data_IF_019941440620
#
_entry.id   IF_019941440620
#
_cell.length_a   1.000
_cell.length_b   1.000
_cell.length_c   1.000
_cell.angle_alpha   90.00
_cell.angle_beta   90.00
_cell.angle_gamma   90.00
#
_symmetry.space_group_name_H-M   'P 1'
#
loop_
_entity.id
_entity.type
_entity.pdbx_description
1 polymer ?
#
# COMPACT_ATOMS: atom_id res chain seq x y z
N UNK A 1 -11.45 -3.39 19.42
CA UNK A 1 -10.70 -3.38 18.47
C UNK A 1 -9.56 -4.59 18.71
N UNK A 2 -9.78 -6.09 17.77
CA UNK A 2 -8.80 -7.09 18.33
C UNK A 2 -7.01 -6.24 17.92
N UNK A 3 -6.10 -6.89 18.59
CA UNK A 3 -5.02 -6.48 18.51
C UNK A 3 -4.21 -7.01 17.22
N UNK A 4 -3.96 -5.54 16.14
CA UNK A 4 -3.73 -5.84 14.77
C UNK A 4 -2.40 -7.14 14.91
N UNK A 5 -1.54 -7.07 16.22
CA UNK A 5 -0.17 -7.85 16.43
C UNK A 5 0.54 -7.24 15.17
N UNK A 6 0.24 -5.90 14.98
CA UNK A 6 1.27 -5.42 13.43
C UNK A 6 2.50 -4.17 14.09
N UNK A 7 2.72 -3.93 15.52
CA UNK A 7 3.57 -3.84 16.49
C UNK A 7 4.26 -4.07 17.71
N UNK A 8 5.20 -4.76 17.70
CA UNK A 8 6.21 -5.08 18.76
C UNK A 8 6.96 -3.82 20.08
N UNK A 9 6.65 -3.97 20.76
CA UNK A 9 6.80 -2.69 22.07
C UNK A 9 8.79 -3.29 22.03
N UNK A 10 9.49 -2.04 21.77
CA UNK A 10 10.99 -2.10 22.13
C UNK A 10 11.25 -1.44 23.39
N UNK A 11 10.14 -1.42 23.87
CA UNK A 11 10.57 -0.28 25.65
C UNK A 11 11.40 0.89 25.26
N UNK A 12 12.20 0.98 26.08
CA UNK A 12 13.24 2.28 26.37
C UNK A 12 14.10 2.17 25.64
N UNK A 13 14.59 1.47 24.59
CA UNK A 13 15.86 1.30 23.95
C UNK A 13 15.57 2.25 22.48
N UNK A 14 16.13 3.20 22.63
CA UNK A 14 15.98 4.14 21.55
C UNK A 14 16.21 3.39 19.82
N UNK A 15 15.54 3.10 19.04
CA UNK A 15 16.44 2.51 17.57
C UNK A 15 16.97 3.26 17.11
N UNK A 16 16.96 4.40 17.09
CA UNK A 16 17.33 5.16 15.95
C UNK A 16 18.51 5.20 15.73
N UNK A 17 19.55 5.27 17.37
CA UNK A 17 21.05 5.23 16.43
C UNK A 17 21.58 4.06 15.48
N UNK A 18 21.21 3.30 15.96
CA UNK A 18 21.32 1.75 15.17
C UNK A 18 20.48 1.39 13.94
N UNK A 19 19.65 2.16 13.70
CA UNK A 19 18.82 2.31 12.50
C UNK A 19 19.55 3.14 11.78
N UNK A 20 20.08 4.07 11.95
CA UNK A 20 20.96 4.95 10.80
C UNK A 20 22.39 4.00 10.68
N UNK A 21 23.04 3.76 11.30
CA UNK A 21 23.94 2.99 11.31
C UNK A 21 23.14 1.80 10.29
N UNK A 22 22.79 1.05 10.58
CA UNK A 22 22.15 0.13 9.68
C UNK A 22 21.72 0.65 8.48
N UNK A 23 20.76 1.53 7.83
CA UNK A 23 20.66 2.00 6.29
C UNK A 23 22.27 2.71 6.28
N UNK A 24 22.99 3.06 6.86
CA UNK A 24 24.39 3.66 5.45
C UNK A 24 25.50 2.38 5.36
N UNK A 25 25.48 1.52 6.45
CA UNK A 25 26.26 0.66 6.12
C UNK A 25 25.17 -0.18 4.79
N UNK A 26 24.36 -0.52 5.17
CA UNK A 26 23.15 -1.13 4.36
C UNK A 26 23.50 -0.34 2.47
N UNK A 27 23.06 0.61 2.31
CA UNK A 27 23.65 1.26 1.16
C UNK A 27 25.24 1.14 0.98
N UNK A 28 25.93 1.59 1.63
CA UNK A 28 27.61 1.20 1.13
C UNK A 28 27.73 -0.21 0.85
N UNK A 29 27.33 -1.06 1.34
CA UNK A 29 27.35 -2.51 1.18
C UNK A 29 27.08 -2.70 -0.48
N UNK A 30 25.52 -1.99 -1.20
CA UNK A 30 25.15 -1.64 -2.42
C UNK A 30 25.90 -1.50 -3.00
N UNK A 31 26.45 -0.30 -2.61
CA UNK A 31 27.46 0.38 -3.30
C UNK A 31 28.68 0.10 -3.96
N UNK A 32 29.56 -0.70 -2.75
CA UNK A 32 30.73 -1.83 -2.67
C UNK A 32 30.39 -2.64 -3.85
N UNK A 33 29.21 -3.50 -3.99
CA UNK A 33 28.92 -4.47 -4.95
C UNK A 33 28.09 -3.95 -6.10
N UNK A 34 28.37 -2.42 -6.44
CA UNK A 34 27.90 -1.96 -7.61
C UNK A 34 26.50 -2.12 -8.21
N UNK A 35 25.78 -2.30 -7.11
CA UNK A 35 23.80 -2.51 -7.02
C UNK A 35 23.33 -1.18 -7.59
N UNK A 36 24.28 -0.07 -6.89
CA UNK A 36 23.57 1.48 -6.68
C UNK A 36 25.25 2.40 -7.02
N UNK A 37 24.48 3.41 -7.66
CA UNK A 37 25.91 4.22 -8.15
C UNK A 37 26.33 5.60 -7.30
N UNK A 38 27.41 5.55 -7.46
CA UNK A 38 27.94 6.88 -6.16
C UNK A 38 26.92 7.64 -6.10
N UNK A 39 25.88 8.18 -7.15
CA UNK A 39 25.31 9.53 -7.28
C UNK A 39 24.26 8.72 -6.16
N UNK A 40 23.75 7.16 -6.71
CA UNK A 40 22.31 6.74 -5.92
C UNK A 40 22.82 6.61 -4.39
N UNK A 41 23.90 6.43 -4.18
CA UNK A 41 24.60 6.41 -2.87
C UNK A 41 24.65 7.33 -1.80
N UNK A 42 25.10 8.69 -2.40
CA UNK A 42 25.54 9.71 -2.24
C UNK A 42 24.05 10.36 -1.48
N UNK A 43 23.04 10.34 -2.55
CA UNK A 43 21.86 10.88 -2.19
C UNK A 43 20.64 10.19 -1.22
N UNK A 44 21.06 9.08 -1.11
CA UNK A 44 20.52 8.25 -0.33
C UNK A 44 20.47 8.06 1.18
N UNK A 45 21.96 8.17 1.35
CA UNK A 45 22.47 8.13 2.56
C UNK A 45 22.32 9.07 3.63
N UNK A 46 22.07 8.85 4.75
CA UNK A 46 21.71 9.84 5.83
C UNK A 46 22.85 10.50 6.66
N UNK A 47 22.23 11.27 6.98
CA UNK A 47 23.45 12.12 8.35
C UNK A 47 22.64 12.17 9.77
N UNK A 48 22.88 11.51 10.55
CA UNK A 48 22.28 11.77 11.89
C UNK A 48 21.64 12.88 12.22
N UNK A 49 22.32 14.40 11.78
CA UNK A 49 21.32 15.48 12.00
C UNK A 49 19.90 15.63 11.34
N UNK A 50 20.11 14.86 10.21
CA UNK A 50 18.97 15.03 9.38
C UNK A 50 17.75 14.80 9.45
N UNK A 51 17.89 13.57 10.49
CA UNK A 51 16.94 12.29 10.68
C UNK A 51 16.09 12.50 11.95
N UNK A 52 15.35 11.95 12.31
CA UNK A 52 14.35 11.58 13.72
C UNK A 52 13.82 10.33 13.12
N UNK A 53 13.25 9.40 14.64
CA UNK A 53 12.60 8.62 14.88
C UNK A 53 10.71 9.19 13.88
N UNK A 54 10.33 8.12 13.65
CA UNK A 54 9.00 8.76 13.15
C UNK A 54 8.00 8.37 14.99
N UNK A 55 6.82 9.47 14.76
CA UNK A 55 5.91 9.44 15.69
C UNK A 55 4.52 8.54 15.43
N UNK A 56 3.48 8.45 15.98
CA UNK A 56 2.37 8.35 16.30
C UNK A 56 1.66 8.94 16.76
N UNK A 57 0.52 9.24 15.98
CA UNK A 57 -0.47 10.69 16.40
C UNK A 57 -1.76 9.88 15.79
N UNK A 58 -2.90 11.05 16.43
CA UNK A 58 -3.97 10.14 15.82
C UNK A 58 -5.28 11.36 15.20
N UNK A 59 -5.80 11.07 14.10
CA UNK A 59 -6.42 11.98 13.68
C UNK A 59 -7.74 11.33 14.00
N UNK A 60 -8.99 12.31 14.21
CA UNK A 60 -10.45 12.38 14.85
C UNK A 60 -11.38 11.53 12.93
N UNK A 61 -11.99 10.59 12.95
CA UNK A 61 -12.68 10.66 11.76
C UNK A 61 -13.90 10.90 12.64
N UNK A 62 -14.39 12.16 12.04
CA UNK A 62 -15.54 13.36 12.65
C UNK A 62 -16.62 12.53 11.72
N UNK A 63 -16.75 12.19 10.35
CA UNK A 63 -17.24 11.54 9.60
C UNK A 63 -18.48 10.21 9.85
N UNK A 64 -17.51 9.12 10.93
CA UNK A 64 -17.84 8.23 11.62
C UNK A 64 -18.40 7.94 12.93
N UNK A 65 -19.54 7.25 13.25
CA UNK A 65 -20.34 7.44 14.64
C UNK A 65 -19.10 7.09 15.44
N UNK A 66 -18.96 7.62 16.82
CA UNK A 66 -18.18 7.82 17.67
C UNK A 66 -16.92 8.42 17.00
N UNK A 67 -16.57 8.71 16.45
CA UNK A 67 -15.34 9.43 16.12
C UNK A 67 -14.09 8.64 16.38
N UNK A 68 -14.09 7.23 15.53
CA UNK A 68 -12.63 6.82 16.02
C UNK A 68 -11.40 7.45 15.45
N UNK A 69 -10.28 6.63 16.19
CA UNK A 69 -9.67 7.17 15.71
C UNK A 69 -8.78 6.63 15.20
N UNK A 70 -7.88 7.33 13.81
CA UNK A 70 -6.71 6.92 12.82
C UNK A 70 -5.47 7.11 13.15
N UNK A 71 -4.81 5.55 13.34
CA UNK A 71 -3.34 6.43 13.79
C UNK A 71 -2.75 6.19 12.37
N UNK A 72 -1.68 7.53 12.06
CA UNK A 72 -0.39 8.00 11.62
C UNK A 72 0.68 8.13 11.71
N UNK A 73 1.67 7.30 11.39
CA UNK A 73 2.87 7.03 11.33
C UNK A 73 3.88 8.03 11.03
N UNK A 74 4.28 9.81 11.78
CA UNK A 74 4.78 10.22 11.05
C UNK A 74 6.37 10.44 10.87
N UNK A 75 6.90 9.61 9.55
CA UNK A 75 8.16 9.58 9.07
C UNK A 75 8.57 10.86 8.14
N UNK A 76 8.67 11.80 8.34
CA UNK A 76 8.89 12.77 6.98
C UNK A 76 10.51 12.83 7.28
N UNK A 77 11.09 12.49 8.50
CA UNK A 77 12.35 12.53 8.68
C UNK A 77 12.96 11.24 8.97
N UNK A 78 12.32 9.92 8.78
CA UNK A 78 13.02 8.53 9.07
C UNK A 78 13.72 8.31 8.19
N UNK A 79 14.87 7.53 8.64
CA UNK A 79 15.90 6.96 7.81
C UNK A 79 15.59 6.74 6.80
N UNK A 80 15.02 5.32 6.40
CA UNK A 80 14.49 5.27 5.14
C UNK A 80 13.29 5.91 4.35
N UNK A 81 13.81 6.81 4.75
CA UNK A 81 12.43 7.99 3.97
C UNK A 81 13.06 8.23 2.37
N UNK A 82 14.57 8.76 2.39
CA UNK A 82 15.05 9.05 1.17
C UNK A 82 15.16 7.67 0.26
N UNK A 83 15.03 6.61 0.60
CA UNK A 83 14.95 5.02 -0.22
C UNK A 83 13.25 5.35 -1.03
N UNK A 84 12.45 5.44 0.80
CA UNK A 84 11.18 5.13 0.44
C UNK A 84 10.53 6.35 -0.88
N UNK A 85 10.94 7.29 -0.68
CA UNK A 85 10.83 8.51 -1.96
C UNK A 85 11.32 8.16 -2.79
N UNK A 86 12.50 7.71 -3.39
CA UNK A 86 13.09 6.97 -4.91
C UNK A 86 12.21 5.96 -5.26
N UNK A 87 11.98 5.14 -4.41
CA UNK A 87 11.58 4.44 -5.14
C UNK A 87 9.74 4.13 -5.00
N UNK A 88 9.13 4.98 -4.85
CA UNK A 88 8.10 4.99 -4.55
C UNK A 88 7.71 6.52 -6.22
N UNK A 89 8.59 7.22 -6.44
CA UNK A 89 8.70 7.87 -7.61
C UNK A 89 9.06 7.53 -8.81
N UNK A 90 9.92 5.94 -8.51
CA UNK A 90 10.25 5.06 -9.99
C UNK A 90 9.06 4.30 -10.03
N UNK A 91 8.37 3.46 -8.81
CA UNK A 91 7.58 2.59 -9.26
C UNK A 91 5.81 3.09 -9.37
N UNK A 92 5.43 4.40 -8.72
CA UNK A 92 4.42 4.57 -8.79
C UNK A 92 3.69 5.27 -10.11
N UNK A 93 4.61 5.93 -11.36
CA UNK A 93 3.90 5.72 -12.88
C UNK A 93 3.68 4.43 -13.49
N UNK A 94 4.74 3.98 -13.19
CA UNK A 94 4.03 2.04 -13.70
C UNK A 94 3.18 1.60 -13.14
N UNK A 95 2.74 1.80 -12.18
CA UNK A 95 1.38 1.44 -11.26
C UNK A 95 0.07 2.05 -11.71
N UNK A 96 0.21 3.42 -11.87
CA UNK A 96 -0.70 4.17 -12.42
C UNK A 96 -0.82 3.95 -13.79
N UNK A 97 -0.04 3.77 -14.62
CA UNK A 97 -0.05 3.09 -15.71
C UNK A 97 -1.33 1.54 -16.29
N UNK A 98 -0.95 0.84 -14.90
CA UNK A 98 -1.13 -0.42 -15.60
C UNK A 98 -2.98 -0.57 -14.64
N UNK A 99 -3.24 0.38 -13.86
CA UNK A 99 -4.92 0.31 -12.88
C UNK A 99 -5.49 1.21 -13.61
N UNK A 100 -5.43 1.95 -14.39
CA UNK A 100 -6.30 2.85 -15.13
C UNK A 100 -7.75 2.66 -15.24
N UNK A 101 -7.89 1.65 -15.62
CA UNK A 101 -9.47 0.85 -15.79
C UNK A 101 -10.11 0.33 -14.59
N UNK A 102 -9.55 0.18 -13.43
CA UNK A 102 -9.87 -0.42 -11.74
C UNK A 102 -10.14 0.97 -11.06
N UNK A 103 -8.65 1.58 -10.73
CA UNK A 103 -8.36 2.06 -9.75
C UNK A 103 -8.29 3.83 -10.06
N UNK A 104 -8.97 4.66 -9.37
CA UNK A 104 -9.36 6.45 -9.41
C UNK A 104 -8.27 6.54 -8.21
N UNK A 105 -8.04 8.26 -8.55
CA UNK A 105 -7.29 8.83 -7.54
C UNK A 105 -8.57 9.97 -6.88
N UNK A 106 -9.44 9.79 -7.50
CA UNK A 106 -10.78 10.90 -6.73
C UNK A 106 -11.84 10.28 -6.70
N UNK A 107 -12.65 10.73 -6.10
CA UNK A 107 -14.29 10.29 -5.50
C UNK A 107 -14.79 11.19 -7.27
N UNK A 108 -14.49 12.23 -7.91
CA UNK A 108 -14.89 12.66 -8.72
C UNK A 108 -14.70 12.02 -9.98
N UNK A 109 -14.18 11.05 -9.96
CA UNK A 109 -13.89 10.32 -11.55
C UNK A 109 -14.27 9.25 -11.33
N UNK A 110 -14.62 8.53 -10.26
CA UNK A 110 -15.38 7.79 -9.56
C UNK A 110 -16.79 7.82 -10.27
N UNK A 111 -17.37 9.38 -10.00
CA UNK A 111 -18.91 9.72 -10.24
C UNK A 111 -19.00 10.02 -11.57
N UNK A 112 -17.88 10.11 -12.56
CA UNK A 112 -17.65 10.46 -14.13
C UNK A 112 -17.68 8.96 -14.81
N UNK A 113 -17.25 8.22 -14.29
CA UNK A 113 -16.86 6.81 -14.98
C UNK A 113 -18.39 6.18 -14.71
N UNK A 114 -18.94 6.31 -13.13
CA UNK A 114 -20.03 5.75 -13.35
C UNK A 114 -21.18 5.68 -14.35
N UNK A 115 -21.22 7.46 -14.22
CA UNK A 115 -22.40 7.90 -15.31
C UNK A 115 -22.15 7.29 -16.40
N UNK A 116 -20.88 7.38 -17.03
CA UNK A 116 -20.83 6.95 -18.35
C UNK A 116 -21.12 5.46 -18.42
N UNK A 117 -21.16 4.54 -17.77
CA UNK A 117 -21.31 3.29 -17.28
C UNK A 117 -22.71 2.86 -17.42
N UNK A 118 -23.19 3.51 -16.46
CA UNK A 118 -25.28 3.58 -16.46
C UNK A 118 -25.95 3.90 -17.41
N UNK A 119 -25.51 4.58 -18.35
CA UNK A 119 -26.11 5.12 -19.23
C UNK A 119 -26.57 4.03 -20.73
N UNK A 120 -25.60 3.09 -20.53
CA UNK A 120 -26.15 1.62 -21.39
C UNK A 120 -25.73 0.35 -20.84
N UNK A 121 -25.47 0.74 -19.24
CA UNK A 121 -25.43 -0.90 -18.56
C UNK A 121 -26.32 -1.12 -17.51
N UNK A 122 -26.78 -0.19 -16.99
CA UNK A 122 -28.05 -0.36 -16.19
C UNK A 122 -29.17 -0.77 -16.14
N UNK A 123 -29.66 -1.71 -15.66
CA UNK A 123 -30.81 -2.48 -15.62
C UNK A 123 -32.10 -1.99 -14.38
N UNK A 124 -33.17 -2.90 -14.02
CA UNK A 124 -33.80 -2.67 -13.21
C UNK A 124 -33.24 -3.54 -11.69
N UNK A 125 -32.73 -4.78 -12.21
CA UNK A 125 -32.26 -5.54 -11.66
C UNK A 125 -30.65 -5.18 -11.03
N UNK A 126 -29.76 -4.21 -11.37
CA UNK A 126 -28.44 -3.77 -10.97
C UNK A 126 -28.62 -4.12 -9.50
N UNK A 127 -27.13 -4.04 -8.92
CA UNK A 127 -27.07 -4.47 -7.59
C UNK A 127 -25.75 -3.36 -7.54
N UNK A 128 -25.73 -2.31 -6.34
CA UNK A 128 -24.85 -1.85 -5.87
C UNK A 128 -24.28 -1.93 -5.10
N UNK A 129 -23.32 -2.23 -4.92
CA UNK A 129 -22.17 -2.77 -3.26
C UNK A 129 -21.38 -1.53 -3.46
N UNK A 130 -20.79 -1.48 -2.29
CA UNK A 130 -19.85 -0.77 -1.48
C UNK A 130 -19.02 -1.75 -0.74
N UNK A 131 -17.75 -1.67 -0.76
CA UNK A 131 -16.93 -2.15 0.33
C UNK A 131 -15.44 -1.41 0.98
N UNK A 132 -15.35 -2.04 2.22
CA UNK A 132 -14.19 -1.20 2.90
C UNK A 132 -13.07 -2.32 3.15
N UNK A 133 -11.55 -1.98 2.76
CA UNK A 133 -11.26 -2.97 3.44
C UNK A 133 -10.08 -2.38 4.41
N UNK A 134 -10.99 -3.15 5.50
CA UNK A 134 -9.93 -3.02 6.84
C UNK A 134 -8.54 -2.31 7.07
N UNK A 135 -8.35 -1.43 7.58
CA UNK A 135 -6.60 -1.69 8.47
C UNK A 135 -5.77 -2.30 7.07
N UNK A 136 -6.24 -1.93 5.83
CA UNK A 136 -5.15 -1.99 4.74
C UNK A 136 -3.61 -2.14 4.95
N UNK A 137 -3.03 -0.74 4.99
CA UNK A 137 -1.84 -0.49 5.31
C UNK A 137 -1.06 -1.24 6.55
N UNK A 138 -1.99 -1.78 7.48
CA UNK A 138 -1.69 -2.78 9.06
C UNK A 138 -1.75 -4.10 8.52
N UNK A 139 -2.55 -4.25 7.73
CA UNK A 139 -2.69 -6.22 7.57
C UNK A 139 -1.73 -6.27 6.63
N UNK A 140 -1.67 -6.24 5.46
CA UNK A 140 -0.82 -6.56 4.57
C UNK A 140 0.78 -7.11 4.73
N UNK A 141 0.54 -8.71 4.88
CA UNK A 141 1.25 -8.92 5.03
C UNK A 141 2.82 -8.75 4.40
N UNK A 142 4.07 -8.71 5.00
CA UNK A 142 5.44 -7.51 4.16
C UNK A 142 6.06 -8.38 3.14
N UNK A 143 5.93 -9.78 3.20
CA UNK A 143 6.42 -10.64 1.96
C UNK A 143 5.64 -10.58 1.16
N UNK A 144 4.05 -10.76 0.92
CA UNK A 144 3.23 -10.24 -0.04
C UNK A 144 2.98 -8.69 -0.63
N UNK A 145 3.87 -7.83 -0.11
CA UNK A 145 3.53 -6.50 -0.26
C UNK A 145 4.44 -5.68 -1.16
N UNK A 146 5.74 -6.66 -0.72
CA UNK A 146 7.10 -6.47 -1.76
C UNK A 146 7.06 -7.57 -2.82
N UNK A 147 6.41 -8.44 -2.56
CA UNK A 147 6.17 -9.14 -3.91
C UNK A 147 5.19 -9.19 -4.52
N UNK A 148 4.28 -8.26 -4.39
CA UNK A 148 3.56 -7.28 -5.42
C UNK A 148 4.21 -6.91 -6.03
N UNK A 149 5.39 -6.01 -5.70
CA UNK A 149 6.24 -5.03 -6.83
C UNK A 149 6.96 -6.11 -7.71
N UNK A 150 7.17 -7.27 -7.35
CA UNK A 150 7.82 -7.87 -8.33
C UNK A 150 6.95 -8.28 -9.21
N UNK A 151 5.66 -8.87 -9.03
CA UNK A 151 4.73 -9.49 -9.73
C UNK A 151 4.39 -8.01 -11.26
N UNK A 152 4.62 -6.99 -10.00
CA UNK A 152 4.10 -5.66 -11.24
C UNK A 152 4.98 -5.86 -11.88
N UNK A 153 6.28 -5.79 -12.09
CA UNK A 153 7.36 -5.76 -12.34
C UNK A 153 7.72 -6.40 -13.59
N UNK A 154 7.16 -7.90 -13.20
CA UNK A 154 7.30 -8.88 -14.08
C UNK A 154 6.45 -9.02 -15.21
N UNK A 155 4.92 -8.62 -14.62
CA UNK A 155 4.04 -8.43 -15.31
C UNK A 155 4.28 -7.41 -16.73
N UNK A 156 4.91 -6.57 -16.19
CA UNK A 156 4.77 -5.32 -17.71
C UNK A 156 6.48 -5.56 -18.04
N UNK A 157 6.74 -7.03 -17.73
CA UNK A 157 8.14 -7.04 -18.64
C UNK A 157 9.37 -5.86 -18.06
N UNK A 158 9.50 -5.12 -16.96
CA UNK A 158 10.39 -4.50 -16.46
C UNK A 158 11.30 -5.34 -15.75
N UNK A 159 12.88 -4.62 -16.16
CA UNK A 159 13.83 -5.63 -15.71
C UNK A 159 14.87 -4.56 -14.85
N UNK A 160 14.68 -3.33 -15.16
CA UNK A 160 15.55 -2.25 -14.44
C UNK A 160 14.36 -0.91 -14.89
N UNK A 161 14.67 0.31 -13.78
CA UNK A 161 14.53 1.10 -13.43
C UNK A 161 15.32 2.28 -13.44
N UNK A 162 15.70 3.19 -14.45
CA UNK A 162 16.22 4.23 -13.83
C UNK A 162 17.92 3.74 -13.61
N UNK A 163 18.49 2.57 -14.14
CA UNK A 163 19.84 1.62 -13.81
C UNK A 163 19.61 1.07 -12.63
N UNK A 164 18.68 1.21 -11.97
CA UNK A 164 18.71 0.20 -11.08
C UNK A 164 18.00 -1.35 -11.41
N UNK A 165 18.36 -2.20 -10.94
CA UNK A 165 18.36 -3.60 -11.66
C UNK A 165 16.52 -3.81 -10.45
N UNK A 166 15.96 -4.46 -10.99
CA UNK A 166 14.67 -5.67 -10.37
C UNK A 166 15.04 -6.18 -9.29
N UNK A 167 15.87 -6.75 -8.98
CA UNK A 167 17.04 -7.17 -7.91
C UNK A 167 16.88 -6.16 -6.40
N UNK A 168 17.71 -5.00 -6.89
CA UNK A 168 18.19 -3.89 -6.26
C UNK A 168 17.09 -3.05 -6.07
N UNK A 169 15.66 -2.98 -6.70
CA UNK A 169 14.01 -2.42 -6.51
C UNK A 169 13.57 -3.17 -5.31
N UNK A 170 14.06 -4.53 -5.57
CA UNK A 170 13.35 -4.97 -4.43
C UNK A 170 13.33 -5.52 -2.88
N UNK A 171 15.27 -5.95 -3.06
CA UNK A 171 16.05 -5.19 -1.80
C UNK A 171 15.82 -4.35 -1.02
N UNK A 172 15.83 -2.81 -1.68
CA UNK A 172 15.11 -1.44 -0.91
C UNK A 172 13.56 -1.71 -0.64
N UNK A 173 13.36 -1.77 -0.93
CA UNK A 173 11.35 -2.19 -0.87
C UNK A 173 11.79 -3.03 0.24
N UNK A 174 11.96 -4.32 0.57
CA UNK A 174 12.00 -4.74 1.78
C UNK A 174 12.56 -4.52 3.13
N UNK A 175 13.96 -3.74 2.33
CA UNK A 175 14.92 -2.77 3.70
C UNK A 175 14.00 -1.76 4.12
N UNK A 176 12.87 -1.24 3.15
CA UNK A 176 12.49 0.20 3.64
C UNK A 176 10.87 -0.82 4.96
N UNK A 177 10.44 -1.68 4.46
CA UNK A 177 9.15 -2.40 5.19
C UNK A 177 9.91 -2.85 6.53
N UNK A 178 11.10 -3.57 6.40
CA UNK A 178 11.24 -4.03 7.34
C UNK A 178 11.76 -3.84 8.67
N UNK A 179 12.47 -2.23 8.19
CA UNK A 179 12.61 -1.27 9.13
C UNK A 179 11.76 0.24 9.51
N UNK A 180 10.80 -0.10 9.49
CA UNK A 180 9.58 0.34 10.34
C UNK A 180 9.67 0.50 12.00
N UNK A 181 9.95 1.88 12.76
CA UNK A 181 10.41 1.97 13.70
C UNK A 181 9.96 3.45 14.01
N UNK A 182 8.98 3.26 15.03
CA UNK A 182 8.77 4.60 15.45
C UNK A 182 8.40 4.79 16.79
N UNK A 183 8.11 6.21 17.59
CA UNK A 183 7.76 6.22 18.96
C UNK A 183 6.33 6.78 19.61
N UNK A 184 5.77 6.54 20.21
CA UNK A 184 4.89 6.50 20.79
C UNK A 184 4.52 6.63 22.72
N UNK A 185 4.35 7.72 23.17
CA UNK A 185 4.18 7.76 24.58
C UNK A 185 5.51 7.18 25.36
N UNK A 186 6.35 7.93 24.92
CA UNK A 186 7.90 7.17 25.33
C UNK A 186 8.46 6.06 25.24
N UNK A 187 7.23 5.36 24.75
CA UNK A 187 8.07 4.01 23.90
C UNK A 187 8.94 3.90 22.96
N UNK A 188 9.09 2.70 22.09
CA UNK A 188 9.68 2.23 20.85
C UNK A 188 8.77 1.48 20.51
N UNK A 189 8.62 1.38 19.38
CA UNK A 189 8.38 0.25 18.49
C UNK A 189 8.68 0.10 17.09
N UNK A 190 8.34 -1.59 16.78
CA UNK A 190 8.71 -2.15 15.65
C UNK A 190 8.01 -2.31 14.99
N UNK A 191 7.41 -2.06 13.58
CA UNK A 191 6.50 -2.61 12.88
C UNK A 191 6.46 -3.98 12.08
N UNK A 192 6.42 -5.14 12.51
CA UNK A 192 6.19 -6.20 12.30
C UNK A 192 5.51 -7.18 11.66
N UNK A 193 4.02 -6.02 11.06
CA UNK A 193 3.19 -6.53 9.48
C UNK A 193 2.60 -5.18 9.42
N UNK A 194 2.15 -5.75 8.23
CA UNK A 194 1.86 -4.28 7.52
C UNK A 194 3.03 -3.28 7.13
N UNK A 195 2.75 -2.20 6.34
CA UNK A 195 3.81 -1.22 5.81
C UNK A 195 3.43 0.01 6.58
N UNK A 196 4.80 1.18 6.59
CA UNK A 196 3.98 1.86 7.64
C UNK A 196 3.36 3.14 7.01
N UNK A 197 2.06 3.68 7.94
CA UNK A 197 1.26 4.63 7.67
C UNK A 197 1.99 5.83 7.35
N UNK A 198 2.38 6.52 6.16
CA UNK A 198 3.17 7.97 5.80
C UNK A 198 4.48 7.54 5.30
N UNK A 199 4.56 6.68 5.30
CA UNK A 199 5.89 6.09 3.83
C UNK A 199 5.39 6.16 2.40
N UNK A 200 6.13 7.48 2.02
CA UNK A 200 5.46 7.11 0.75
C UNK A 200 5.05 6.27 0.27
N UNK A 201 6.11 5.57 -0.43
CA UNK A 201 6.18 3.76 -1.09
C UNK A 201 5.14 3.23 -0.45
N UNK A 202 4.35 3.07 1.01
CA UNK A 202 3.53 2.25 1.64
C UNK A 202 2.11 2.20 0.36
N UNK A 203 1.70 3.52 0.05
CA UNK A 203 0.61 3.21 -1.08
C UNK A 203 1.05 2.64 -2.04
N UNK A 204 2.21 2.70 -2.87
CA UNK A 204 2.06 2.39 -4.29
C UNK A 204 1.95 0.49 -3.62
N UNK A 205 2.77 0.27 -2.58
CA UNK A 205 2.91 -1.11 -2.35
C UNK A 205 1.41 -2.24 -2.20
N UNK A 206 0.54 -0.76 -1.36
CA UNK A 206 -0.99 -1.48 -1.05
C UNK A 206 -1.73 -1.28 -2.42
N UNK A 207 -1.99 -0.59 -3.58
CA UNK A 207 -2.47 -0.34 -4.05
C UNK A 207 -2.00 -1.43 -5.12
N UNK A 208 -1.12 -1.68 -5.19
CA UNK A 208 -0.15 -3.03 -6.53
C UNK A 208 -0.55 -4.40 -5.64
N UNK A 209 -0.88 -4.18 -4.09
CA UNK A 209 -1.01 -5.87 -3.27
C UNK A 209 -2.85 -5.90 -3.94
N UNK A 210 -3.19 -5.07 -4.03
CA UNK A 210 -4.75 -5.03 -3.65
C UNK A 210 -5.05 -5.39 -5.37
N UNK A 211 -4.00 -4.62 -6.53
CA UNK A 211 -4.61 -4.96 -8.16
C UNK A 211 -4.42 -6.27 -8.29
N UNK A 212 -3.33 -7.07 -7.30
CA UNK A 212 -3.15 -8.73 -8.04
C UNK A 212 -4.51 -9.46 -7.16
N UNK A 213 -5.06 -9.10 -5.83
CA UNK A 213 -5.50 -9.56 -4.62
C UNK A 213 -7.38 -9.30 -5.69
N UNK A 214 -7.38 -8.09 -6.27
CA UNK A 214 -8.83 -8.37 -6.72
C UNK A 214 -8.74 -8.88 -8.43
N UNK A 215 -7.89 -9.66 -8.42
CA UNK A 215 -8.34 -9.74 -10.21
C UNK A 215 -9.34 -10.19 -10.48
N UNK A 216 -9.53 -11.80 -9.84
CA UNK A 216 -10.69 -12.52 -9.84
C UNK A 216 -11.89 -12.18 -10.06
N UNK A 217 -12.25 -10.89 -8.77
CA UNK A 217 -13.38 -9.92 -9.07
C UNK A 217 -13.48 -9.01 -9.67
N UNK A 218 -12.49 -8.50 -10.30
CA UNK A 218 -13.18 -7.20 -10.91
C UNK A 218 -13.37 -8.14 -12.67
N UNK A 219 -13.20 -9.36 -12.58
CA UNK A 219 -13.29 -10.47 -13.91
C UNK A 219 -14.54 -10.97 -13.72
N UNK A 220 -14.99 -11.34 -12.79
CA UNK A 220 -16.32 -11.93 -12.37
C UNK A 220 -17.19 -10.29 -12.42
N UNK A 221 -17.06 -9.53 -12.36
CA UNK A 221 -17.59 -8.09 -12.12
C UNK A 221 -17.99 -7.81 -13.58
N UNK A 222 -16.72 -7.95 -14.57
CA UNK A 222 -16.85 -7.46 -15.55
C UNK A 222 -17.72 -8.61 -16.73
N UNK A 223 -17.50 -9.99 -16.21
CA UNK A 223 -18.40 -10.68 -17.09
C UNK A 223 -20.00 -10.79 -16.87
N UNK A 224 -20.11 -9.76 -15.59
CA UNK A 224 -21.99 -9.96 -15.66
C UNK A 224 -22.05 -8.57 -16.32
N UNK A 225 -21.34 -7.80 -17.23
CA UNK A 225 -21.52 -5.96 -17.27
C UNK A 225 -21.33 -5.83 -16.22
N UNK A 226 -21.10 -5.36 -15.19
CA UNK A 226 -21.06 -4.74 -13.86
C UNK A 226 -20.13 -3.90 -14.26
N UNK A 227 -19.68 -3.20 -12.89
CA UNK A 227 -18.85 -1.73 -12.87
C UNK A 227 -17.95 -2.27 -11.91
N UNK A 228 -16.58 -1.84 -12.13
CA UNK A 228 -15.73 -2.08 -10.66
C UNK A 228 -14.84 -0.67 -10.88
N UNK A 229 -14.82 0.27 -9.24
CA UNK A 229 -13.71 0.96 -9.13
C UNK A 229 -13.24 1.07 -7.89
N UNK A 230 -12.23 0.95 -7.56
CA UNK A 230 -10.99 1.19 -6.28
C UNK A 230 -10.87 2.66 -6.18
N UNK A 231 -11.15 3.13 -5.12
CA UNK A 231 -10.69 4.27 -4.60
C UNK A 231 -9.46 4.25 -2.79
N UNK A 232 -8.39 3.75 -2.85
CA UNK A 232 -7.44 3.41 -1.93
C UNK A 232 -7.74 2.19 -0.91
N UNK A 233 -8.76 2.33 -0.39
CA UNK A 233 -9.31 1.36 0.91
C UNK A 233 -10.79 1.23 0.46
N UNK A 234 -11.29 1.87 0.10
CA UNK A 234 -12.82 1.97 -0.68
C UNK A 234 -12.60 1.47 -2.21
N UNK A 235 -14.17 0.22 -2.61
CA UNK A 235 -14.41 -0.32 -3.62
C UNK A 235 -15.58 -0.35 -3.88
N UNK A 236 -16.14 0.54 -4.81
CA UNK A 236 -17.80 0.29 -5.69
C UNK A 236 -18.00 -0.30 -6.72
N UNK A 237 -19.14 -1.35 -6.42
CA UNK A 237 -19.28 -2.20 -7.67
C UNK A 237 -20.64 -2.28 -7.86
N UNK A 238 -20.88 -3.06 -8.88
CA UNK A 238 -22.51 -2.73 -9.61
C UNK A 238 -22.14 -4.34 -10.55
N UNK A 239 -23.34 -4.92 -10.12
CA UNK A 239 -23.46 -6.33 -10.56
C UNK A 239 -24.84 -6.59 -11.24
N UNK A 240 -24.66 -7.03 -12.47
CA UNK A 240 -25.85 -7.45 -13.58
C UNK A 240 -26.32 -8.92 -13.90
N UNK A 241 -26.04 -10.13 -12.55
CA UNK A 241 -26.02 -10.76 -12.38
C UNK A 241 -28.01 -11.08 -12.31
N UNK A 242 -28.23 -12.34 -12.89
CA UNK A 242 -29.70 -12.59 -12.42
C UNK A 242 -29.65 -13.64 -10.84
N UNK A 243 -30.71 -12.78 -10.08
CA UNK A 243 -30.72 -12.42 -8.63
C UNK A 243 -30.25 -14.08 -8.04
N UNK A 244 -30.53 -15.25 -9.07
CA UNK A 244 -29.92 -16.69 -9.03
C UNK A 244 -28.72 -16.85 -8.64
N UNK A 245 -28.14 -16.14 -9.41
CA UNK A 245 -26.48 -16.63 -9.57
C UNK A 245 -25.52 -15.90 -8.43
N UNK A 246 -26.35 -15.15 -7.64
CA UNK A 246 -25.94 -14.67 -6.19
C UNK A 246 -25.83 -16.03 -5.15
N UNK A 247 -25.11 -16.37 -5.12
CA UNK A 247 -25.14 -17.88 -4.22
C UNK A 247 -24.07 -17.25 -3.60
N UNK A 248 -23.92 -17.45 -2.13
CA UNK A 248 -23.40 -17.40 -1.21
C UNK A 248 -21.34 -17.63 -1.37
N UNK A 249 -21.46 -18.21 -2.49
CA UNK A 249 -19.97 -18.80 -2.67
C UNK A 249 -19.14 -17.58 -3.39
N UNK A 250 -20.12 -16.52 -3.68
CA UNK A 250 -19.33 -15.22 -4.91
C UNK A 250 -19.27 -14.09 -3.65
N UNK A 251 -19.94 -14.19 -2.44
CA UNK A 251 -19.36 -13.50 -1.81
C UNK A 251 -19.18 -13.69 -0.30
N UNK A 252 -18.88 -15.40 0.20
CA UNK A 252 -18.25 -15.95 0.73
C UNK A 252 -16.47 -15.80 0.93
N UNK A 253 -15.95 -15.62 -0.58
CA UNK A 253 -14.70 -15.39 -1.62
C UNK A 253 -14.40 -14.26 -0.66
N UNK A 254 -15.39 -13.34 -1.03
CA UNK A 254 -15.20 -11.91 -0.80
C UNK A 254 -14.95 -11.47 0.94
N UNK A 255 -15.99 -12.47 1.41
CA UNK A 255 -15.56 -11.83 3.05
C UNK A 255 -14.24 -12.29 3.82
N UNK A 256 -13.72 -13.08 3.59
CA UNK A 256 -12.27 -13.55 4.46
C UNK A 256 -11.27 -11.87 4.58
N UNK A 257 -11.79 -11.09 4.08
CA UNK A 257 -10.96 -10.00 4.52
C UNK A 257 -11.64 -8.61 4.19
N UNK A 258 -12.68 -8.91 3.60
CA UNK A 258 -13.90 -7.47 3.46
C UNK A 258 -14.67 -7.63 4.32
N UNK A 259 -15.08 -6.07 5.14
CA UNK A 259 -16.15 -5.88 5.62
C UNK A 259 -17.65 -4.92 4.56
N UNK A 260 -18.39 -5.43 4.53
CA UNK A 260 -19.62 -5.28 3.78
C UNK A 260 -20.42 -4.06 4.54
N UNK A 261 -20.33 -2.84 4.45
CA UNK A 261 -20.85 -1.94 4.94
C UNK A 261 -22.80 -1.92 4.09
#
# INVERSE_FOLDING_TARGET
MKKTEAYECLHQNDPLPNLIERTNKYLLNLRLKHWITQRQYEQLSVKPNEVKLAHLYYLPKVHKLGTPLRPIVSGLKHPTIKISKLLDGLLRPFFDGMVSNTTVTSGTEVIKLLQEWSKRNTRQETLLCTMDVMDLYTMIPQTEGFLSIKKMLDYLNIKQIDGLKMETIMRLCRFVIQNNYFSYNGKYYHQVRGCAMGSPLTLTIANCYMFFFERDIVKQISNSNGFYIRYIDGIFITINWPTQHLSKQSIDGINSTLTLN
#
